data_IF_340321719316
#
_entry.id   IF_340321719316
#
_cell.length_a   1.000
_cell.length_b   1.000
_cell.length_c   1.000
_cell.angle_alpha   90.00
_cell.angle_beta   90.00
_cell.angle_gamma   90.00
#
_symmetry.space_group_name_H-M   'P 1'
#
loop_
_entity.id
_entity.type
_entity.pdbx_description
1 polymer ?
#
# COMPACT_ATOMS: atom_id res chain seq x y z
N UNK A 1 -11.42 -17.07 8.47
CA UNK A 1 -10.08 -15.73 7.16
C UNK A 1 -9.66 -17.12 6.98
N UNK A 2 -8.81 -16.64 5.55
CA UNK A 2 -8.58 -17.95 4.35
C UNK A 2 -7.08 -16.86 4.17
N UNK A 3 -6.13 -17.91 4.21
CA UNK A 3 -4.86 -16.97 3.46
C UNK A 3 -4.75 -18.13 1.83
N UNK A 4 -4.09 -17.62 0.81
CA UNK A 4 -4.05 -18.35 -0.61
C UNK A 4 -2.62 -17.98 -0.62
N UNK A 5 -2.07 -18.75 -1.45
CA UNK A 5 -0.11 -18.07 -1.78
C UNK A 5 -0.63 -19.05 -3.23
N UNK A 6 0.28 -17.95 -4.08
CA UNK A 6 0.28 -17.05 -5.04
C UNK A 6 2.13 -17.75 -5.76
N UNK A 7 1.94 -18.30 -6.72
CA UNK A 7 3.61 -18.25 -7.35
C UNK A 7 4.24 -17.36 -7.89
N UNK A 8 3.42 -16.67 -7.83
CA UNK A 8 3.77 -14.90 -8.46
C UNK A 8 3.21 -13.76 -7.92
N UNK A 9 3.98 -12.45 -7.18
CA UNK A 9 3.42 -11.72 -6.59
C UNK A 9 1.98 -10.74 -7.56
N UNK A 10 2.68 -10.57 -8.93
CA UNK A 10 1.50 -10.32 -9.90
C UNK A 10 0.26 -10.93 -10.06
N UNK A 11 0.47 -12.17 -9.73
CA UNK A 11 -0.78 -13.02 -9.44
C UNK A 11 -1.81 -12.61 -8.54
N UNK A 12 -1.31 -12.42 -7.27
CA UNK A 12 -1.91 -12.20 -6.07
C UNK A 12 -2.38 -10.67 -6.34
N UNK A 13 -1.66 -10.12 -6.59
CA UNK A 13 -2.04 -8.60 -7.19
C UNK A 13 -3.43 -8.84 -7.99
N UNK A 14 -3.49 -9.37 -9.21
CA UNK A 14 -4.39 -9.10 -10.17
C UNK A 14 -5.62 -10.34 -9.34
N UNK A 15 -5.59 -11.24 -8.50
CA UNK A 15 -6.29 -11.95 -7.69
C UNK A 15 -7.22 -10.95 -6.84
N UNK A 16 -6.48 -10.24 -6.28
CA UNK A 16 -7.29 -9.34 -4.69
C UNK A 16 -7.62 -8.21 -5.76
N UNK A 17 -7.35 -7.57 -6.79
CA UNK A 17 -8.10 -6.73 -7.62
C UNK A 17 -9.36 -6.94 -8.34
N UNK A 18 -9.41 -7.97 -8.97
CA UNK A 18 -10.79 -8.84 -9.44
C UNK A 18 -11.83 -9.52 -8.41
N UNK A 19 -11.47 -9.71 -7.06
CA UNK A 19 -12.03 -10.46 -6.45
C UNK A 19 -12.48 -9.24 -4.68
N UNK A 20 -11.44 -8.50 -4.61
CA UNK A 20 -12.00 -8.01 -3.22
C UNK A 20 -13.24 -7.08 -3.74
N UNK A 21 -13.96 -7.24 -2.88
CA UNK A 21 -16.13 -6.69 -2.96
C UNK A 21 -17.01 -7.23 -3.83
N UNK A 22 -16.26 -8.61 -4.09
CA UNK A 22 -17.40 -9.90 -4.43
C UNK A 22 -18.26 -10.52 -3.91
N UNK A 23 -19.69 -9.93 -4.32
CA UNK A 23 -20.72 -11.02 -3.83
C UNK A 23 -20.87 -12.55 -4.11
N UNK A 24 -20.11 -13.00 -3.12
CA UNK A 24 -20.54 -14.44 -3.36
C UNK A 24 -21.81 -14.86 -3.48
N UNK A 25 -22.72 -14.64 -2.50
CA UNK A 25 -24.31 -15.02 -2.40
C UNK A 25 -24.98 -13.86 -1.95
N UNK A 26 -26.47 -13.79 -1.59
CA UNK A 26 -27.03 -12.74 -0.60
C UNK A 26 -26.35 -12.11 0.35
N UNK A 27 -25.72 -12.64 1.22
CA UNK A 27 -25.20 -12.63 2.57
C UNK A 27 -23.81 -12.62 2.54
N UNK A 28 -23.08 -12.86 1.52
CA UNK A 28 -21.29 -12.76 1.82
C UNK A 28 -20.90 -11.96 0.67
N UNK A 29 -19.66 -11.15 1.04
CA UNK A 29 -19.32 -10.24 0.08
C UNK A 29 -17.30 -10.80 0.34
N UNK A 30 -17.42 -10.89 -0.41
CA UNK A 30 -14.94 -11.06 -0.40
C UNK A 30 -14.78 -9.97 -0.05
N UNK A 31 -13.99 -9.95 1.21
CA UNK A 31 -12.63 -9.20 1.55
C UNK A 31 -11.69 -9.18 1.44
N UNK A 32 -10.91 -9.10 0.61
CA UNK A 32 -9.27 -9.55 0.06
C UNK A 32 -8.70 -8.38 0.11
N UNK A 33 -7.19 -8.83 0.84
CA UNK A 33 -6.47 -8.11 0.78
C UNK A 33 -5.09 -8.29 0.79
N UNK A 34 -3.66 -7.65 0.48
CA UNK A 34 -2.26 -8.27 0.88
C UNK A 34 -2.30 -8.88 1.99
N UNK A 35 -1.33 -9.99 2.06
CA UNK A 35 -0.82 -10.60 3.32
C UNK A 35 0.28 -9.12 4.30
N UNK A 36 0.71 -8.48 2.96
CA UNK A 36 1.83 -7.85 3.97
C UNK A 36 1.03 -6.44 4.44
N UNK A 37 -0.49 -5.79 3.90
CA UNK A 37 -1.26 -5.15 4.67
C UNK A 37 -1.33 -5.37 5.87
N UNK A 38 -1.45 -6.46 6.58
CA UNK A 38 -1.77 -6.88 7.92
C UNK A 38 -1.48 -5.99 8.97
N UNK A 39 -0.48 -5.61 8.97
CA UNK A 39 0.49 -4.93 10.47
C UNK A 39 0.27 -3.19 10.24
N UNK A 40 -0.21 -3.14 8.77
CA UNK A 40 -0.93 -1.94 8.62
C UNK A 40 -2.23 -1.45 9.13
N UNK A 41 -3.38 -2.41 8.69
CA UNK A 41 -4.63 -2.50 9.08
C UNK A 41 -4.77 -2.84 11.01
N UNK A 42 -3.58 -3.18 11.43
CA UNK A 42 -3.53 -3.62 12.70
C UNK A 42 -2.99 -2.14 13.33
N UNK A 43 -2.53 -1.55 12.83
CA UNK A 43 -1.57 -0.37 13.68
C UNK A 43 -2.06 0.33 12.66
N UNK A 44 -2.79 0.86 12.54
CA UNK A 44 -3.66 2.48 12.06
C UNK A 44 -3.55 3.69 13.26
N UNK A 45 -2.99 4.50 13.41
CA UNK A 45 -3.09 4.99 14.19
C UNK A 45 -4.28 6.08 14.00
N UNK A 46 -4.66 6.21 15.77
CA UNK A 46 -6.27 7.14 15.69
C UNK A 46 -6.36 8.18 15.35
N UNK A 47 -5.07 9.33 15.57
CA UNK A 47 -5.37 10.61 15.16
C UNK A 47 -4.18 10.82 14.08
N UNK A 48 -5.13 11.61 13.05
CA UNK A 48 -4.58 11.98 11.84
C UNK A 48 -3.88 13.36 11.48
N UNK A 49 -2.67 13.05 11.66
CA UNK A 49 -1.48 13.88 11.22
C UNK A 49 -1.09 14.25 9.64
N UNK A 50 -1.33 15.88 9.63
CA UNK A 50 -0.86 16.36 8.41
C UNK A 50 0.52 16.09 8.40
N UNK A 51 0.69 15.93 6.73
CA UNK A 51 1.95 15.51 6.44
C UNK A 51 3.36 16.29 6.52
N UNK A 52 4.09 16.75 7.18
CA UNK A 52 5.83 17.57 7.05
C UNK A 52 5.28 18.13 5.75
N UNK A 53 5.42 19.67 5.42
CA UNK A 53 6.11 20.02 4.59
C UNK A 53 7.26 19.48 3.66
N UNK A 54 7.92 18.86 2.94
CA UNK A 54 9.34 18.85 2.65
C UNK A 54 10.01 19.90 2.55
N UNK A 55 11.05 19.76 3.38
CA UNK A 55 11.88 21.13 2.81
C UNK A 55 12.48 21.37 0.97
N UNK A 56 12.54 22.81 0.87
CA UNK A 56 13.07 22.72 -0.52
C UNK A 56 14.75 22.53 -0.60
N UNK A 57 14.58 21.09 -1.59
CA UNK A 57 16.27 20.75 -1.93
C UNK A 57 16.36 21.75 -2.92
N UNK A 58 17.38 22.36 -2.84
CA UNK A 58 18.36 23.20 -4.51
C UNK A 58 18.80 22.42 -4.74
N UNK A 59 18.45 21.51 -5.53
CA UNK A 59 19.10 20.40 -6.26
C UNK A 59 20.49 21.32 -7.03
N UNK A 60 19.99 22.03 -7.36
CA UNK A 60 21.06 23.14 -8.62
C UNK A 60 22.05 23.64 -7.79
N UNK A 61 22.48 24.06 -5.91
CA UNK A 61 23.02 24.37 -6.04
C UNK A 61 24.22 23.17 -5.29
N UNK A 62 23.74 22.44 -5.05
CA UNK A 62 24.73 21.11 -4.93
C UNK A 62 25.83 20.75 -5.97
N UNK A 63 25.58 20.93 -7.13
CA UNK A 63 25.97 20.68 -8.31
C UNK A 63 27.39 21.79 -8.72
N UNK A 64 27.16 22.93 -8.05
CA UNK A 64 28.20 24.04 -8.42
C UNK A 64 29.16 24.09 -7.37
N UNK A 65 29.04 23.69 -6.05
CA UNK A 65 29.92 23.77 -5.14
C UNK A 65 31.60 22.04 -5.66
N UNK A 66 30.65 21.37 -6.52
CA UNK A 66 31.73 19.94 -6.41
C UNK A 66 32.77 20.66 -7.85
N UNK A 67 32.84 21.38 -8.11
CA UNK A 67 33.09 22.03 -9.91
C UNK A 67 34.47 23.24 -9.16
N UNK A 68 34.58 23.59 -7.75
CA UNK A 68 35.32 24.32 -7.59
C UNK A 68 36.65 24.01 -6.70
#
# INVERSE_FOLDING_TARGET
YMFLEFSSAQNAHEAVKMTNGYKLDKTHVFKVNHFSDFEKYVNIPEEWTPPEPKPYEDLVSQERIRIL
#
